data_IF_206945964675
#
_entry.id   IF_206945964675
#
_cell.length_a   1.000
_cell.length_b   1.000
_cell.length_c   1.000
_cell.angle_alpha   90.00
_cell.angle_beta   90.00
_cell.angle_gamma   90.00
#
_symmetry.space_group_name_H-M   'P 1'
#
loop_
_entity.id
_entity.type
_entity.pdbx_description
1 polymer ?
#
# COMPACT_ATOMS: atom_id res chain seq x y z
N UNK A 1 -4.59 -10.13 22.78
CA UNK A 1 -4.84 -10.83 20.82
C UNK A 1 -3.81 -9.61 20.23
N UNK A 2 -2.84 -9.86 19.77
CA UNK A 2 -1.79 -8.96 19.16
C UNK A 2 -2.69 -8.72 17.66
N UNK A 3 -3.22 -7.92 16.97
CA UNK A 3 -3.67 -7.67 15.75
C UNK A 3 -3.08 -8.05 14.79
N UNK A 4 -2.62 -8.50 13.86
CA UNK A 4 -1.80 -8.18 13.11
C UNK A 4 -1.44 -6.44 12.60
N UNK A 5 -0.30 -5.90 12.40
CA UNK A 5 -0.85 -4.94 12.38
C UNK A 5 -0.60 -4.29 10.64
N UNK A 6 -0.74 -5.01 9.84
CA UNK A 6 -0.98 -4.79 8.72
C UNK A 6 -1.91 -6.20 7.89
N UNK A 7 -2.77 -5.57 6.59
CA UNK A 7 -3.28 -6.87 6.06
C UNK A 7 -3.83 -6.87 4.62
N UNK A 8 -3.90 -7.56 3.93
CA UNK A 8 -4.17 -7.91 2.30
C UNK A 8 -4.92 -6.62 1.90
N UNK A 9 -4.63 -5.75 1.15
CA UNK A 9 -5.47 -4.43 0.57
C UNK A 9 -4.90 -3.23 1.70
N UNK A 10 -4.20 -3.48 2.73
CA UNK A 10 -3.56 -2.10 3.60
C UNK A 10 -2.47 -1.67 2.34
N UNK A 11 -2.43 -0.05 2.64
CA UNK A 11 -1.64 0.92 2.18
C UNK A 11 -0.56 1.25 2.83
N UNK A 12 0.85 0.28 2.61
CA UNK A 12 1.83 0.48 3.77
C UNK A 12 3.21 1.52 2.73
N UNK A 13 4.13 2.17 3.28
CA UNK A 13 5.40 2.78 2.90
C UNK A 13 6.46 1.35 3.70
N UNK A 14 7.33 1.32 2.36
CA UNK A 14 8.41 0.77 2.68
C UNK A 14 9.81 2.07 2.43
N UNK A 15 10.76 1.57 3.34
CA UNK A 15 11.48 2.24 3.36
C UNK A 15 12.53 1.86 2.27
N UNK A 16 13.08 2.17 1.08
CA UNK A 16 14.35 1.08 0.76
C UNK A 16 15.21 2.10 0.06
N UNK A 17 16.90 1.95 0.42
CA UNK A 17 17.97 2.82 -0.04
C UNK A 17 18.14 2.69 -1.10
N UNK A 18 18.36 3.59 -1.86
CA UNK A 18 19.29 3.77 -3.56
C UNK A 18 20.76 3.41 -3.10
N UNK A 19 21.07 2.31 -3.60
CA UNK A 19 22.38 1.43 -3.57
C UNK A 19 23.15 2.04 -4.85
N UNK A 20 22.73 1.94 -6.05
CA UNK A 20 23.41 2.17 -7.23
C UNK A 20 22.58 2.96 -7.87
N UNK A 21 23.28 3.82 -9.48
CA UNK A 21 22.30 4.50 -10.36
C UNK A 21 22.90 3.81 -11.35
N UNK A 22 22.17 3.16 -12.75
CA UNK A 22 22.89 3.26 -13.78
C UNK A 22 21.74 3.65 -14.90
N UNK A 23 22.01 4.90 -15.40
CA UNK A 23 21.65 5.85 -16.57
C UNK A 23 20.23 6.15 -15.93
N UNK A 24 19.06 5.93 -16.56
CA UNK A 24 17.55 6.18 -15.97
C UNK A 24 17.34 5.08 -14.72
N UNK A 25 18.26 4.06 -14.67
CA UNK A 25 17.70 2.42 -13.71
C UNK A 25 18.49 3.37 -12.26
N UNK A 26 17.37 2.95 -10.91
CA UNK A 26 17.80 3.17 -9.75
C UNK A 26 17.90 1.53 -9.32
N UNK A 27 18.85 1.16 -8.58
CA UNK A 27 18.55 -0.30 -7.95
C UNK A 27 18.72 -0.05 -6.47
N UNK A 28 18.07 -0.32 -5.80
CA UNK A 28 17.04 -0.32 -4.53
C UNK A 28 17.70 -1.26 -3.88
N UNK A 29 17.97 -1.65 -2.34
CA UNK A 29 18.36 -2.42 -1.28
C UNK A 29 17.29 -1.74 -0.16
N UNK A 30 16.57 -3.05 0.50
CA UNK A 30 15.84 -3.18 1.86
C UNK A 30 16.89 -3.63 2.49
N UNK A 31 16.68 -3.20 3.77
CA UNK A 31 17.73 -3.62 4.80
C UNK A 31 17.04 -5.01 5.57
N UNK A 32 15.54 -4.94 5.38
CA UNK A 32 14.95 -6.10 5.67
C UNK A 32 15.42 -7.55 4.71
N UNK A 33 15.64 -7.31 3.47
CA UNK A 33 15.10 -7.86 2.14
C UNK A 33 16.50 -7.83 1.28
N UNK A 34 16.96 -9.27 1.31
CA UNK A 34 18.23 -9.67 0.54
C UNK A 34 18.13 -9.64 -0.59
N UNK A 35 17.00 -8.95 -1.78
CA UNK A 35 16.78 -8.88 -3.04
C UNK A 35 17.02 -7.17 -3.14
N UNK A 36 17.43 -7.18 -4.13
CA UNK A 36 17.84 -5.56 -4.86
C UNK A 36 17.04 -5.52 -6.23
N UNK A 37 15.95 -4.70 -6.08
CA UNK A 37 15.35 -4.31 -6.78
C UNK A 37 16.09 -3.08 -7.73
N UNK A 38 15.40 -3.19 -8.46
CA UNK A 38 15.75 -2.08 -9.92
C UNK A 38 14.16 -1.20 -10.26
N UNK A 39 14.23 -0.30 -10.08
CA UNK A 39 13.48 0.80 -10.57
C UNK A 39 13.54 1.74 -11.57
N UNK A 40 12.94 2.49 -12.47
CA UNK A 40 13.37 4.00 -13.00
C UNK A 40 12.97 4.91 -11.87
N UNK A 41 14.22 5.28 -12.03
CA UNK A 41 14.04 6.77 -11.12
C UNK A 41 14.40 7.66 -11.09
N UNK A 42 14.74 8.62 -12.18
CA UNK A 42 15.69 9.83 -12.67
C UNK A 42 15.64 10.92 -11.68
N UNK A 43 15.26 11.20 -10.89
CA UNK A 43 15.16 11.99 -9.71
C UNK A 43 16.35 11.38 -8.18
N UNK A 44 16.35 9.94 -8.43
CA UNK A 44 16.60 9.15 -6.94
C UNK A 44 18.26 9.06 -7.40
N UNK A 45 18.92 9.67 -6.01
CA UNK A 45 20.32 9.63 -6.12
C UNK A 45 20.80 8.32 -5.50
N UNK A 46 22.36 7.70 -5.69
CA UNK A 46 22.73 6.81 -4.67
C UNK A 46 22.79 7.19 -3.18
N UNK A 47 22.66 6.24 -2.85
CA UNK A 47 22.32 6.90 -1.13
C UNK A 47 21.16 7.57 -0.47
N UNK A 48 19.97 8.04 -1.23
CA UNK A 48 18.75 8.67 -1.09
C UNK A 48 17.82 7.47 -0.69
N UNK A 49 17.40 7.62 0.54
CA UNK A 49 16.12 6.76 1.01
C UNK A 49 14.52 7.20 0.39
N UNK A 50 14.13 6.51 -0.47
CA UNK A 50 12.79 6.59 -1.28
C UNK A 50 11.85 5.98 -0.28
N UNK A 51 10.83 6.20 -0.26
CA UNK A 51 9.43 5.45 0.60
C UNK A 51 8.82 5.45 -0.69
N UNK A 52 8.51 4.03 -0.39
CA UNK A 52 7.79 3.69 -1.51
C UNK A 52 6.33 2.72 -0.74
N UNK A 53 5.39 3.39 -1.52
CA UNK A 53 4.12 3.45 -0.87
C UNK A 53 3.81 2.58 -1.91
N UNK A 54 2.85 1.50 -1.23
CA UNK A 54 2.40 0.60 -2.14
C UNK A 54 1.30 -0.66 -1.13
N UNK A 55 -0.12 -1.10 -1.92
CA UNK A 55 -0.32 -2.19 -0.92
C UNK A 55 -0.04 -3.57 -0.99
N UNK A 56 -0.28 -3.97 0.08
CA UNK A 56 -0.18 -5.21 0.93
C UNK A 56 -1.29 -6.13 -0.02
N UNK A 57 -0.10 -7.15 -0.67
CA UNK A 57 -0.44 -8.46 -1.59
C UNK A 57 -1.03 -9.66 -0.78
N UNK A 58 0.30 -9.82 0.36
CA UNK A 58 0.56 -11.16 0.56
C UNK A 58 1.06 -10.83 2.07
N UNK A 59 0.41 -11.47 3.16
CA UNK A 59 0.82 -11.62 4.31
C UNK A 59 1.55 -12.59 5.12
N UNK A 60 2.43 -13.29 4.91
CA UNK A 60 3.02 -14.46 6.17
C UNK A 60 3.35 -13.80 7.70
N UNK A 61 1.85 -14.59 8.10
CA UNK A 61 1.84 -14.22 9.71
C UNK A 61 3.15 -15.28 10.62
N UNK A 62 3.20 -16.08 9.94
CA UNK A 62 4.16 -17.40 10.51
C UNK A 62 5.35 -16.89 10.54
N UNK A 63 5.99 -15.96 9.57
CA UNK A 63 7.39 -15.73 9.24
C UNK A 63 7.62 -13.99 9.42
N UNK A 64 6.34 -13.47 9.88
CA UNK A 64 6.47 -11.87 10.16
C UNK A 64 6.33 -11.12 8.71
N UNK A 65 6.49 -11.95 7.56
CA UNK A 65 6.93 -11.20 6.33
C UNK A 65 5.81 -10.71 5.62
N UNK A 66 5.81 -9.19 4.82
CA UNK A 66 4.44 -8.73 4.22
C UNK A 66 5.36 -8.51 3.22
N UNK A 67 4.27 -9.24 1.98
CA UNK A 67 4.67 -8.79 0.26
C UNK A 67 3.78 -7.30 -0.13
N UNK A 68 4.31 -6.30 -0.10
CA UNK A 68 3.74 -5.41 -0.97
C UNK A 68 4.18 -5.12 -2.41
N UNK A 69 3.11 -4.98 -3.08
CA UNK A 69 2.91 -4.28 -4.19
C UNK A 69 3.10 -3.00 -4.41
N UNK A 70 4.14 -2.74 -5.00
CA UNK A 70 4.92 -1.42 -5.43
C UNK A 70 5.19 -0.77 -6.80
N UNK A 71 6.38 -1.24 -7.09
CA UNK A 71 6.91 -1.70 -8.06
C UNK A 71 6.85 -3.02 -9.47
N UNK A 72 6.97 -4.17 -8.04
CA UNK A 72 7.29 -5.38 -8.06
C UNK A 72 6.97 -5.81 -6.71
N UNK A 73 6.51 -6.97 -6.99
CA UNK A 73 6.48 -8.21 -5.55
C UNK A 73 7.82 -7.67 -4.63
N UNK A 74 7.11 -6.70 -3.73
CA UNK A 74 8.68 -6.91 -2.34
C UNK A 74 7.80 -7.28 -1.20
N UNK A 75 8.94 -8.27 -0.69
CA UNK A 75 8.81 -9.13 0.41
C UNK A 75 10.02 -8.25 1.70
N UNK A 76 9.37 -7.62 2.56
CA UNK A 76 9.66 -7.29 3.76
C UNK A 76 9.30 -7.49 5.06
N UNK A 77 10.25 -7.71 6.43
CA UNK A 77 9.71 -7.79 7.70
C UNK A 77 8.28 -6.90 7.45
N UNK A 78 7.11 -7.12 8.40
CA UNK A 78 6.17 -6.52 8.92
C UNK A 78 6.09 -5.22 9.66
N UNK A 79 7.75 -5.67 10.81
CA UNK A 79 8.08 -4.61 11.47
C UNK A 79 8.65 -2.97 10.75
N UNK A 80 9.02 -3.35 9.55
CA UNK A 80 9.87 -2.41 8.90
C UNK A 80 8.92 -1.93 7.73
N UNK A 81 7.69 -2.09 7.90
CA UNK A 81 6.61 -1.48 6.91
C UNK A 81 6.09 0.08 8.01
N UNK A 82 5.89 1.09 7.49
CA UNK A 82 5.19 1.73 8.13
C UNK A 82 3.59 2.11 7.20
N UNK A 83 2.65 2.30 8.00
CA UNK A 83 1.28 1.83 7.95
C UNK A 83 0.80 3.36 7.17
N UNK A 84 0.71 3.86 5.96
CA UNK A 84 -0.49 4.78 5.50
C UNK A 84 -1.33 5.23 5.95
N UNK A 85 -2.28 3.77 5.16
CA UNK A 85 -3.69 3.94 5.07
C UNK A 85 -4.24 2.62 5.82
N UNK A 86 -4.75 2.55 6.55
CA UNK A 86 -5.68 1.26 6.69
C UNK A 86 -6.99 1.29 5.74
N UNK A 87 -7.05 -0.10 5.25
CA UNK A 87 -8.25 -0.42 4.54
C UNK A 87 -9.32 -0.16 5.37
N UNK A 88 -9.99 -0.13 6.85
CA UNK A 88 -10.61 0.07 7.80
C UNK A 88 -11.55 1.49 7.89
N UNK A 89 -10.79 2.74 7.05
CA UNK A 89 -11.01 4.35 6.74
C UNK A 89 -12.12 3.85 6.24
N UNK A 90 -12.55 2.73 4.94
CA UNK A 90 -13.68 2.74 3.78
C UNK A 90 -14.82 1.85 4.41
N UNK A 91 -14.85 1.58 5.59
CA UNK A 91 -15.96 1.16 6.22
C UNK A 91 -16.99 1.75 6.88
N UNK A 92 -16.73 3.12 7.34
CA UNK A 92 -17.32 4.05 8.09
C UNK A 92 -17.81 5.11 7.62
N UNK A 93 -18.01 5.31 6.06
CA UNK A 93 -18.43 6.40 5.46
C UNK A 93 -19.66 5.68 4.64
N UNK A 94 -20.77 5.49 5.06
CA UNK A 94 -21.67 4.61 4.68
C UNK A 94 -22.50 3.59 4.46
N UNK A 95 -23.09 2.63 5.27
CA UNK A 95 -24.63 2.73 4.50
C UNK A 95 -24.94 1.85 5.65
N UNK A 96 -24.88 3.18 6.84
CA UNK A 96 -26.39 3.27 7.86
C UNK A 96 -26.92 4.39 8.32
N UNK A 97 -27.71 4.58 7.71
CA UNK A 97 -28.70 5.62 7.69
C UNK A 97 -30.02 4.93 7.15
N UNK A 98 -30.81 4.75 8.26
CA UNK A 98 -32.26 4.05 8.43
C UNK A 98 -32.50 6.30 8.80
N UNK A 99 -33.08 6.58 7.30
CA UNK A 99 -34.27 7.94 7.63
C UNK A 99 -34.17 8.55 5.89
N UNK A 100 -33.33 8.34 5.14
CA UNK A 100 -33.63 9.11 4.28
C UNK A 100 -34.65 9.18 3.45
N UNK A 101 -35.84 9.38 3.47
CA UNK A 101 -36.72 9.22 2.47
C UNK A 101 -36.47 9.59 1.01
N UNK A 102 -36.57 8.23 0.14
CA UNK A 102 -36.65 8.32 -1.25
C UNK A 102 -37.42 9.80 -1.95
N UNK A 103 -37.09 10.58 -2.65
CA UNK A 103 -38.06 11.76 -3.15
C UNK A 103 -38.75 10.52 -4.33
N UNK A 104 -40.08 10.64 -3.83
CA UNK A 104 -41.10 10.15 -5.04
C UNK A 104 -40.90 10.64 -6.50
N UNK A 105 -40.42 10.55 -7.37
CA UNK A 105 -40.31 10.89 -8.48
C UNK A 105 -42.45 10.61 -8.89
N UNK A 106 -42.95 11.87 -9.06
CA UNK A 106 -43.95 11.68 -9.06
C UNK A 106 -44.56 11.09 -10.72
N UNK A 107 -45.18 9.98 -10.97
CA UNK A 107 -45.05 9.31 -12.29
C UNK A 107 -45.45 10.19 -13.40
N UNK A 108 -45.07 10.83 -14.88
CA UNK A 108 -45.50 11.60 -15.46
C UNK A 108 -46.55 11.47 -16.20
N UNK A 109 -47.78 11.52 -16.01
CA UNK A 109 -48.42 11.02 -17.01
C UNK A 109 -48.07 11.41 -18.73
N UNK A 110 -48.18 9.97 -19.25
CA UNK A 110 -48.22 10.26 -20.62
C UNK A 110 -49.92 10.20 -20.60
N UNK A 111 -50.29 11.61 -21.74
CA UNK A 111 -51.17 11.37 -22.05
C UNK A 111 -51.56 10.32 -23.57
#
# INVERSE_FOLDING_TARGET
MTRPAVEVGDRVAVIATVVKRVGDRVTLKIESDAHRYSMIEPNAKPGDKLRLEGDVVHVDQDLERTTVQVLGRVTVDTKSVEMVTKRCDLDHIGSNVPGHPRPRTPPTPHG
#
